data_IF_687553369977
#
_entry.id   IF_687553369977
#
_cell.length_a   1.000
_cell.length_b   1.000
_cell.length_c   1.000
_cell.angle_alpha   90.00
_cell.angle_beta   90.00
_cell.angle_gamma   90.00
#
_symmetry.space_group_name_H-M   'P 1'
#
loop_
_entity.id
_entity.type
_entity.pdbx_description
1 polymer ?
#
# COMPACT_ATOMS: atom_id res chain seq x y z
N UNK A 1 15.11 -29.83 24.40
CA UNK A 1 13.52 -28.95 24.81
C UNK A 1 14.34 -27.93 24.16
N UNK A 2 13.72 -27.67 22.57
CA UNK A 2 14.16 -26.80 21.88
C UNK A 2 12.68 -26.08 21.38
N UNK A 3 12.57 -24.64 21.31
CA UNK A 3 11.50 -23.93 20.96
C UNK A 3 11.25 -24.13 19.78
N UNK A 4 10.84 -24.54 18.94
CA UNK A 4 9.81 -23.93 17.11
C UNK A 4 9.06 -22.87 17.79
N UNK A 5 9.55 -22.09 17.19
CA UNK A 5 8.71 -20.50 17.00
C UNK A 5 8.32 -20.42 15.51
N UNK A 6 7.29 -21.59 15.17
CA UNK A 6 6.28 -21.85 14.03
C UNK A 6 5.94 -19.84 13.69
N UNK A 7 6.33 -19.65 13.11
CA UNK A 7 5.89 -18.06 12.69
C UNK A 7 4.68 -18.83 11.69
N UNK A 8 3.60 -19.13 12.58
CA UNK A 8 2.51 -18.79 11.48
C UNK A 8 2.22 -17.44 10.70
N UNK A 9 2.37 -17.79 9.28
CA UNK A 9 1.34 -16.79 8.44
C UNK A 9 0.99 -16.06 8.66
N UNK A 10 0.08 -15.11 9.26
CA UNK A 10 -1.04 -14.66 9.51
C UNK A 10 -1.82 -14.64 8.35
N UNK A 11 -2.89 -15.39 8.73
CA UNK A 11 -4.03 -15.73 8.16
C UNK A 11 -4.56 -14.58 8.08
N UNK A 12 -4.47 -13.48 7.16
CA UNK A 12 -4.89 -12.15 7.25
C UNK A 12 -6.21 -12.35 6.03
N UNK A 13 -7.20 -13.10 6.69
CA UNK A 13 -8.29 -13.82 5.82
C UNK A 13 -9.22 -12.48 6.21
N UNK A 14 -8.65 -11.11 6.52
CA UNK A 14 -9.61 -10.06 6.21
C UNK A 14 -9.19 -9.62 4.88
N UNK A 15 -10.92 -10.09 4.02
CA UNK A 15 -11.18 -9.95 2.99
C UNK A 15 -11.38 -8.13 3.02
N UNK A 16 -9.99 -7.56 2.53
CA UNK A 16 -9.51 -6.15 2.36
C UNK A 16 -10.03 -5.90 0.92
N UNK A 17 -11.44 -6.01 0.51
CA UNK A 17 -11.80 -5.57 -0.38
C UNK A 17 -11.31 -3.82 0.05
N UNK A 18 -10.17 -3.63 -0.40
CA UNK A 18 -9.62 -2.18 -0.30
C UNK A 18 -11.04 -1.44 -1.40
N UNK A 19 -11.83 -0.77 -0.52
CA UNK A 19 -12.32 -0.02 -0.98
C UNK A 19 -12.31 0.99 -1.98
N UNK A 20 -12.51 0.79 -3.13
CA UNK A 20 -12.01 1.99 -4.12
C UNK A 20 -10.80 3.25 -3.26
N UNK A 21 -11.79 4.09 -2.14
CA UNK A 21 -11.55 5.01 -1.56
C UNK A 21 -10.44 4.63 -0.39
N UNK A 22 -9.90 3.27 -0.46
CA UNK A 22 -8.86 3.01 0.61
C UNK A 22 -7.61 3.40 -0.10
N UNK A 23 -7.68 2.89 -1.22
CA UNK A 23 -6.33 3.35 -1.64
C UNK A 23 -5.75 5.20 -1.60
N UNK A 24 -6.69 5.59 -1.57
CA UNK A 24 -6.86 7.36 -1.55
C UNK A 24 -5.84 7.52 -0.11
N UNK A 25 -6.97 7.00 1.05
CA UNK A 25 -6.37 7.21 1.88
C UNK A 25 -5.13 6.27 2.68
N UNK A 26 -4.39 5.54 2.31
CA UNK A 26 -3.11 4.66 2.21
C UNK A 26 -2.13 5.94 1.13
N UNK A 27 -2.28 6.13 0.37
CA UNK A 27 -1.63 6.92 -0.58
C UNK A 27 -1.04 8.43 -0.08
N UNK A 28 -2.18 8.90 0.59
CA UNK A 28 -2.33 9.98 1.34
C UNK A 28 -1.65 9.96 2.70
N UNK A 29 -1.64 8.86 3.25
CA UNK A 29 -0.78 8.35 4.97
C UNK A 29 0.74 8.63 4.42
N UNK A 30 0.69 7.50 3.33
CA UNK A 30 2.54 7.32 3.05
C UNK A 30 2.84 8.63 2.58
N UNK A 31 2.49 9.38 1.76
CA UNK A 31 3.01 11.24 1.23
C UNK A 31 2.83 11.70 2.55
N UNK A 32 2.10 11.50 3.48
CA UNK A 32 2.21 12.54 4.98
C UNK A 32 3.16 12.25 5.68
N UNK A 33 3.65 11.08 5.76
CA UNK A 33 4.33 10.57 7.18
C UNK A 33 6.15 9.86 6.34
N UNK A 34 5.58 9.88 5.09
CA UNK A 34 7.51 9.59 4.15
C UNK A 34 8.17 11.06 4.04
N UNK A 35 9.83 10.65 3.86
CA UNK A 35 10.21 11.78 2.53
C UNK A 35 9.32 12.19 1.29
N UNK A 36 8.67 10.42 0.68
CA UNK A 36 8.48 10.58 -0.54
C UNK A 36 7.54 11.99 -0.64
N UNK A 37 7.77 12.15 -2.17
CA UNK A 37 6.35 13.15 -2.49
C UNK A 37 5.65 12.03 -3.61
N UNK A 38 4.47 11.94 -4.12
CA UNK A 38 3.65 11.57 -5.06
C UNK A 38 4.61 10.83 -6.36
N UNK A 39 6.08 11.91 -7.37
CA UNK A 39 6.59 11.16 -7.82
C UNK A 39 7.58 10.27 -7.59
N UNK A 40 8.05 10.15 -6.43
CA UNK A 40 8.58 9.28 -5.34
C UNK A 40 7.97 7.93 -5.22
N UNK A 41 6.36 8.24 -4.64
CA UNK A 41 5.76 6.68 -4.55
C UNK A 41 5.47 6.21 -5.95
N UNK A 42 5.34 7.03 -7.02
CA UNK A 42 4.80 6.10 -8.07
C UNK A 42 5.93 5.80 -9.15
N UNK A 43 7.37 6.03 -8.90
CA UNK A 43 8.38 4.95 -9.00
C UNK A 43 8.19 3.81 -8.13
N UNK A 44 8.66 4.01 -7.23
CA UNK A 44 8.24 2.60 -6.07
C UNK A 44 7.45 2.04 -6.98
N UNK A 45 6.16 2.33 -6.91
CA UNK A 45 4.60 1.63 -7.12
C UNK A 45 5.17 0.99 -8.89
N UNK A 46 5.97 1.41 -9.93
CA UNK A 46 6.05 1.74 -10.85
C UNK A 46 4.87 1.92 -11.98
N UNK A 47 4.35 2.94 -11.39
CA UNK A 47 3.00 3.67 -12.01
C UNK A 47 3.31 5.24 -12.80
N UNK A 48 2.39 5.66 -13.33
CA UNK A 48 2.72 7.15 -13.76
C UNK A 48 2.90 7.91 -12.61
N UNK A 49 2.99 9.04 -12.46
CA UNK A 49 3.19 10.24 -11.51
C UNK A 49 1.62 10.01 -12.01
N UNK A 50 0.75 10.81 -12.67
CA UNK A 50 -0.23 11.04 -13.52
C UNK A 50 -1.54 10.11 -12.91
N UNK A 51 -1.51 8.85 -12.66
CA UNK A 51 -2.12 7.76 -12.58
C UNK A 51 -2.22 7.37 -10.92
N UNK A 52 -1.25 7.78 -10.17
CA UNK A 52 -1.05 7.86 -9.08
C UNK A 52 -1.74 9.21 -8.31
N UNK A 53 -1.46 10.46 -8.73
CA UNK A 53 -2.36 11.69 -8.58
C UNK A 53 -3.66 11.42 -8.81
N UNK A 54 -4.47 10.99 -9.79
CA UNK A 54 -5.69 10.45 -9.54
C UNK A 54 -6.17 9.55 -8.73
N UNK A 55 -5.37 8.67 -8.44
CA UNK A 55 -5.76 7.99 -7.15
C UNK A 55 -5.66 8.53 -5.70
N UNK A 56 -4.84 9.50 -6.02
CA UNK A 56 -5.06 10.05 -4.23
C UNK A 56 -5.93 11.51 -4.56
N UNK A 57 -6.60 11.63 -5.61
CA UNK A 57 -7.69 12.30 -5.80
C UNK A 57 -9.46 11.71 -6.00
N UNK A 58 -8.93 10.26 -5.88
CA UNK A 58 -10.13 9.57 -5.62
C UNK A 58 -11.24 9.33 -6.93
N UNK A 59 -10.44 9.65 -7.79
CA UNK A 59 -10.57 9.58 -9.15
C UNK A 59 -10.45 8.76 -10.28
N UNK A 60 -9.40 7.71 -9.88
CA UNK A 60 -8.87 6.98 -10.34
C UNK A 60 -8.52 5.49 -9.11
N UNK A 61 -8.37 4.16 -9.54
CA UNK A 61 -8.19 3.46 -8.37
C UNK A 61 -6.92 2.41 -9.00
N UNK A 62 -5.99 2.27 -8.33
CA UNK A 62 -4.66 1.36 -8.95
C UNK A 62 -5.58 -0.03 -9.24
N UNK A 63 -4.68 -0.71 -10.21
CA UNK A 63 -5.32 -2.13 -10.54
C UNK A 63 -4.86 -3.11 -9.54
N UNK A 64 -5.03 -4.61 -9.71
CA UNK A 64 -5.31 -5.25 -8.09
C UNK A 64 -3.48 -5.88 -8.08
N UNK A 65 -2.60 -5.74 -8.97
CA UNK A 65 -1.35 -5.99 -8.65
C UNK A 65 -0.60 -4.92 -8.00
N UNK A 66 -0.63 -3.55 -8.18
CA UNK A 66 -0.41 -1.94 -8.08
C UNK A 66 -1.06 -1.87 -6.56
N UNK A 67 -1.96 -2.04 -5.80
CA UNK A 67 -2.64 -2.40 -5.40
C UNK A 67 -2.21 -2.64 -3.81
N UNK A 68 -1.60 -4.10 -4.15
CA UNK A 68 -1.07 -4.86 -3.46
C UNK A 68 0.39 -4.36 -2.91
N UNK A 69 1.42 -4.14 -4.32
CA UNK A 69 2.28 -3.20 -4.48
C UNK A 69 2.42 -2.04 -3.02
N UNK A 70 0.92 -1.41 -3.45
CA UNK A 70 0.83 -0.12 -2.18
C UNK A 70 0.65 -1.08 -0.75
N UNK A 71 0.01 -1.79 -0.52
CA UNK A 71 -0.64 -2.15 0.54
C UNK A 71 0.82 -2.64 1.44
N UNK A 72 1.73 -3.61 0.73
CA UNK A 72 2.75 -4.05 0.84
C UNK A 72 4.08 -3.19 1.37
N UNK A 73 4.02 -1.72 0.58
CA UNK A 73 4.66 -0.98 1.35
C UNK A 73 4.31 0.29 2.41
N UNK A 74 2.99 -0.23 2.35
CA UNK A 74 2.20 0.50 3.78
C UNK A 74 2.86 -0.39 4.79
N UNK A 75 3.12 -1.53 5.02
CA UNK A 75 3.10 -2.71 5.67
C UNK A 75 4.70 -2.38 6.50
N UNK A 76 5.48 -2.53 5.46
CA UNK A 76 6.89 -2.26 5.69
C UNK A 76 6.98 -0.50 6.57
N UNK A 77 6.06 0.11 5.85
CA UNK A 77 6.39 1.65 6.50
C UNK A 77 6.03 1.25 8.37
N UNK A 78 5.18 0.93 8.13
CA UNK A 78 4.53 0.78 10.02
C UNK A 78 5.46 -0.46 10.77
N UNK A 79 5.82 -1.06 9.73
CA UNK A 79 7.21 -1.99 10.74
C UNK A 79 5.97 -3.28 11.17
N UNK A 80 5.53 -3.97 9.99
CA UNK A 80 4.18 -5.07 10.27
C UNK A 80 4.77 -6.31 9.76
#
# INVERSE_FOLDING_TARGET
MGCFTEISEPLIDVKFKLKKDAQKYLIDYILSYSELDCKGLAQILKVSPLMLSQALAGKEFLGPEKACDLFQYFIIMIGI
#
